data_IF_988032195344
#
_entry.id   IF_988032195344
#
_cell.length_a   1.000
_cell.length_b   1.000
_cell.length_c   1.000
_cell.angle_alpha   90.00
_cell.angle_beta   90.00
_cell.angle_gamma   90.00
#
_symmetry.space_group_name_H-M   'P 1'
#
loop_
_entity.id
_entity.type
_entity.pdbx_description
1 polymer ?
#
# COMPACT_ATOMS: atom_id res chain seq x y z
N UNK A 1 14.19 -7.31 20.40
CA UNK A 1 13.13 -6.89 19.18
C UNK A 1 14.39 -6.21 18.16
N UNK A 2 13.83 -6.85 16.78
CA UNK A 2 14.87 -6.16 15.88
C UNK A 2 14.62 -4.48 15.50
N UNK A 3 15.25 -3.45 15.76
CA UNK A 3 14.86 -1.94 15.13
C UNK A 3 14.49 -1.99 14.10
N UNK A 4 13.23 -1.77 13.60
CA UNK A 4 13.09 -1.11 12.72
C UNK A 4 13.14 -0.06 11.93
N UNK A 5 14.07 -0.49 10.94
CA UNK A 5 14.76 1.13 10.12
C UNK A 5 13.63 1.88 9.26
N UNK A 6 12.85 2.41 9.91
CA UNK A 6 11.84 3.22 8.93
C UNK A 6 11.74 3.89 7.50
N UNK A 7 13.08 4.73 7.97
CA UNK A 7 13.72 5.69 7.02
C UNK A 7 14.11 5.14 5.91
N UNK A 8 15.37 4.14 6.25
CA UNK A 8 15.42 3.46 5.10
C UNK A 8 14.53 2.36 4.50
N UNK A 9 14.15 1.99 5.07
CA UNK A 9 12.70 1.09 4.05
C UNK A 9 12.34 1.91 3.46
N UNK A 10 11.42 3.20 3.66
CA UNK A 10 10.82 3.88 2.72
C UNK A 10 11.98 4.56 1.73
N UNK A 11 12.75 4.79 1.95
CA UNK A 11 13.83 5.32 0.71
C UNK A 11 14.16 4.46 -0.46
N UNK A 12 14.28 3.32 0.39
CA UNK A 12 14.68 2.29 -0.29
C UNK A 12 13.46 1.69 -1.43
N UNK A 13 12.44 1.98 -0.66
CA UNK A 13 11.04 1.64 -1.64
C UNK A 13 9.84 2.86 -2.36
N UNK A 14 10.45 3.96 -1.77
CA UNK A 14 9.86 5.02 -2.75
C UNK A 14 8.83 4.90 -4.07
N UNK A 15 10.01 4.33 -5.30
CA UNK A 15 9.03 4.02 -6.39
C UNK A 15 7.59 3.29 -6.17
N UNK A 16 7.96 2.20 -5.37
CA UNK A 16 6.71 1.02 -4.98
C UNK A 16 5.64 1.86 -4.00
N UNK A 17 6.25 2.77 -3.33
CA UNK A 17 4.98 3.63 -2.60
C UNK A 17 4.37 4.80 -3.36
N UNK A 18 5.04 4.87 -4.09
CA UNK A 18 4.52 5.99 -5.32
C UNK A 18 3.60 5.10 -6.51
N UNK A 19 4.08 3.99 -6.72
CA UNK A 19 2.92 3.01 -7.53
C UNK A 19 1.29 2.87 -6.82
N UNK A 20 2.04 2.02 -5.43
CA UNK A 20 0.63 1.96 -5.10
C UNK A 20 -0.03 3.16 -4.79
N UNK A 21 0.19 4.21 -4.34
CA UNK A 21 -0.72 5.10 -4.14
C UNK A 21 -1.02 5.59 -5.62
N UNK A 22 -0.69 5.65 -6.48
CA UNK A 22 -1.23 6.02 -7.77
C UNK A 22 -2.40 4.86 -8.27
N UNK A 23 -2.21 3.34 -7.88
CA UNK A 23 -2.75 2.26 -8.31
C UNK A 23 -4.12 3.01 -7.28
N UNK A 24 -4.21 3.23 -6.09
CA UNK A 24 -4.96 3.43 -5.30
C UNK A 24 -6.11 4.31 -5.56
N UNK A 25 -5.22 5.71 -6.05
CA UNK A 25 -6.06 6.77 -6.82
C UNK A 25 -6.93 6.34 -8.42
N UNK A 26 -6.26 5.55 -8.85
CA UNK A 26 -6.96 4.95 -9.70
C UNK A 26 -8.45 3.90 -9.41
N UNK A 27 -8.15 2.88 -8.74
CA UNK A 27 -9.51 2.42 -8.45
C UNK A 27 -10.48 3.02 -7.69
N UNK A 28 -10.14 4.08 -7.05
CA UNK A 28 -11.03 4.80 -6.40
C UNK A 28 -11.94 5.55 -7.44
N UNK A 29 -11.06 6.04 -8.13
CA UNK A 29 -11.46 7.04 -9.60
C UNK A 29 -12.74 6.04 -9.99
N UNK A 30 -12.28 4.75 -10.44
CA UNK A 30 -12.97 4.08 -11.32
C UNK A 30 -14.49 3.09 -10.58
N UNK A 31 -14.01 2.97 -8.93
CA UNK A 31 -15.17 2.95 -8.44
C UNK A 31 -16.18 3.84 -8.36
N UNK A 32 -15.84 5.16 -8.35
CA UNK A 32 -16.52 6.05 -8.37
C UNK A 32 -17.67 6.48 -9.88
N UNK A 33 -16.41 6.02 -11.26
CA UNK A 33 -17.26 6.13 -12.10
C UNK A 33 -18.23 5.02 -12.55
N UNK A 34 -17.82 3.56 -12.00
CA UNK A 34 -18.65 2.84 -12.27
C UNK A 34 -19.87 3.08 -11.62
N UNK A 35 -20.25 3.54 -10.61
CA UNK A 35 -21.13 4.20 -9.57
C UNK A 35 -22.19 4.93 -10.42
N UNK A 36 -21.26 6.08 -11.14
CA UNK A 36 -21.74 7.31 -11.48
C UNK A 36 -22.42 6.44 -12.77
N UNK A 37 -22.37 5.39 -13.80
CA UNK A 37 -22.16 4.94 -14.83
C UNK A 37 -24.10 4.35 -14.66
N UNK A 38 -23.69 3.67 -13.48
CA UNK A 38 -25.35 3.00 -13.15
C UNK A 38 -26.17 3.72 -12.50
N UNK A 39 -26.11 4.91 -12.54
CA UNK A 39 -27.07 5.96 -11.45
C UNK A 39 -27.55 5.55 -10.09
N UNK A 40 -26.63 4.89 -9.68
CA UNK A 40 -26.14 5.31 -7.86
C UNK A 40 -25.93 6.09 -7.56
N UNK A 41 -24.81 7.14 -8.57
CA UNK A 41 -24.30 7.95 -7.61
C UNK A 41 -24.72 9.40 -8.42
N UNK A 42 -25.11 10.22 -8.07
CA UNK A 42 -24.86 11.75 -9.02
C UNK A 42 -23.74 11.99 -9.52
N UNK A 43 -23.85 12.57 -10.66
CA UNK A 43 -22.29 12.87 -11.30
C UNK A 43 -21.85 14.27 -10.61
N UNK A 44 -22.64 15.19 -9.67
CA UNK A 44 -22.01 16.42 -9.14
C UNK A 44 -20.98 15.69 -8.11
N UNK A 45 -20.28 16.94 -8.20
CA UNK A 45 -18.72 16.95 -7.38
C UNK A 45 -19.35 17.09 -6.26
N UNK A 46 -20.55 17.58 -5.40
CA UNK A 46 -20.87 17.77 -4.03
C UNK A 46 -21.23 16.30 -3.80
N UNK A 47 -21.75 15.20 -4.57
CA UNK A 47 -22.26 13.40 -4.20
C UNK A 47 -21.10 13.02 -4.21
N UNK A 48 -20.40 13.56 -5.39
CA UNK A 48 -19.09 12.36 -5.92
C UNK A 48 -17.48 12.78 -5.02
N UNK A 49 -17.19 14.01 -4.47
CA UNK A 49 -16.34 14.06 -3.95
C UNK A 49 -16.13 13.09 -2.67
N UNK A 50 -16.72 13.67 -2.03
CA UNK A 50 -16.80 12.72 -0.24
C UNK A 50 -16.61 11.24 -0.51
N UNK A 51 -17.42 10.72 -1.46
CA UNK A 51 -17.13 9.46 -1.78
C UNK A 51 -15.38 9.42 -2.01
N UNK A 52 -15.44 9.69 -3.35
CA UNK A 52 -13.83 10.33 -3.99
C UNK A 52 -12.84 9.84 -2.63
N UNK A 53 -12.72 10.89 -2.02
CA UNK A 53 -11.92 10.75 -0.84
C UNK A 53 -11.67 10.11 -0.21
N UNK A 54 -13.40 9.02 0.60
CA UNK A 54 -13.07 8.22 1.45
C UNK A 54 -12.29 7.01 1.07
N UNK A 55 -13.02 6.68 -0.51
CA UNK A 55 -12.25 5.63 -1.35
C UNK A 55 -10.49 5.71 -1.18
N UNK A 56 -10.49 7.02 -1.40
CA UNK A 56 -8.87 7.34 -1.61
C UNK A 56 -7.89 6.69 -0.07
N UNK A 57 -8.79 7.43 0.51
CA UNK A 57 -8.43 7.25 2.06
C UNK A 57 -8.27 6.00 2.67
N UNK A 58 -9.15 5.18 1.89
CA UNK A 58 -9.84 3.28 2.44
C UNK A 58 -8.15 2.80 1.37
N UNK A 59 -8.11 3.14 -0.07
CA UNK A 59 -7.05 2.52 -0.55
C UNK A 59 -5.31 2.46 -0.64
N UNK A 60 -5.12 3.88 0.40
CA UNK A 60 -4.31 4.48 1.03
C UNK A 60 -3.97 3.92 1.79
N UNK A 61 -4.98 3.64 2.56
CA UNK A 61 -4.37 2.84 4.32
C UNK A 61 -4.52 1.33 4.60
N UNK A 62 -4.84 0.64 3.44
CA UNK A 62 -4.48 -0.57 2.62
C UNK A 62 -3.28 -0.85 2.35
N UNK A 63 -2.96 -0.01 1.26
CA UNK A 63 -1.45 0.04 0.95
C UNK A 63 -0.61 0.52 1.56
N UNK A 64 -0.65 1.56 2.72
CA UNK A 64 0.10 1.32 3.83
C UNK A 64 0.33 1.08 4.85
N UNK A 65 -0.85 -0.16 4.86
CA UNK A 65 -0.64 -1.34 6.06
C UNK A 65 -0.31 -2.26 5.83
N UNK A 66 -0.18 -2.70 3.80
CA UNK A 66 1.01 -3.74 3.29
C UNK A 66 2.05 -3.70 3.39
N UNK A 67 2.25 -1.99 3.05
CA UNK A 67 4.11 -1.55 3.53
C UNK A 67 4.61 -1.99 4.31
N UNK A 68 3.50 -1.86 5.64
CA UNK A 68 4.05 -2.07 7.17
C UNK A 68 4.02 -3.15 7.46
N UNK A 69 3.29 -4.13 7.08
CA UNK A 69 3.58 -5.46 7.21
C UNK A 69 4.68 -6.26 6.45
N UNK A 70 5.05 -5.41 5.22
CA UNK A 70 6.46 -6.15 4.13
C UNK A 70 7.97 -5.92 5.04
N UNK A 71 7.52 -4.54 5.55
CA UNK A 71 8.53 -3.92 6.63
C UNK A 71 9.06 -4.95 8.26
N UNK A 72 7.78 -5.52 8.74
CA UNK A 72 8.03 -6.35 9.80
C UNK A 72 8.62 -7.53 9.41
N UNK A 73 7.78 -7.99 8.33
CA UNK A 73 8.07 -9.30 7.74
C UNK A 73 9.70 -9.74 7.32
N UNK A 74 10.07 -8.66 6.63
CA UNK A 74 11.56 -8.55 6.25
C UNK A 74 12.93 -9.14 7.57
N UNK A 75 12.18 -8.20 8.21
CA UNK A 75 12.96 -8.70 9.70
C UNK A 75 12.97 -9.39 10.07
N UNK A 76 12.23 -10.86 10.15
CA UNK A 76 11.81 -12.04 10.81
C UNK A 76 12.39 -12.98 9.23
N UNK A 77 12.75 -12.71 8.29
CA UNK A 77 13.58 -14.21 7.56
C UNK A 77 14.91 -14.30 7.16
N UNK A 78 15.70 -12.88 7.72
CA UNK A 78 17.14 -13.06 7.72
C UNK A 78 17.47 -14.50 9.32
N UNK A 79 17.54 -15.48 8.54
CA UNK A 79 17.98 -16.99 8.95
C UNK A 79 17.70 -18.45 8.23
N UNK A 80 18.35 -18.41 7.25
CA UNK A 80 19.15 -19.50 7.49
C UNK A 80 20.77 -19.69 7.85
N UNK A 81 21.42 -20.02 9.00
CA UNK A 81 22.76 -19.74 8.98
C UNK A 81 23.31 -20.79 8.43
N UNK A 82 23.77 -20.54 7.40
CA UNK A 82 25.18 -20.88 6.96
C UNK A 82 26.03 -21.73 8.11
N UNK A 83 26.30 -22.54 8.73
CA UNK A 83 27.08 -23.51 9.32
C UNK A 83 27.42 -24.67 8.81
N UNK A 84 27.61 -24.71 7.54
CA UNK A 84 28.75 -26.03 6.99
C UNK A 84 30.37 -25.38 7.02
N UNK A 85 30.92 -25.18 7.85
CA UNK A 85 32.63 -24.92 7.91
C UNK A 85 33.31 -26.74 8.08
N UNK A 86 33.56 -27.00 7.30
CA UNK A 86 35.09 -27.70 7.91
C UNK A 86 34.73 -29.53 8.62
N UNK A 87 34.72 -30.07 7.56
CA UNK A 87 35.16 -31.64 8.44
C UNK A 87 37.01 -31.68 7.38
N UNK A 88 37.86 -31.27 8.50
CA UNK A 88 39.60 -32.01 7.89
C UNK A 88 39.03 -33.04 8.31
#
# INVERSE_FOLDING_TARGET
>A
MKKIDVDSFVRERQDEIQALVNISLNKAGESMQKRVASGELSPNIQDVLPLLLYEVLTANTVATLRLVSEMINSTTEEHPQENAYDNH
#
